data_IF_014318932480
#
_entry.id   IF_014318932480
#
_cell.length_a   1.000
_cell.length_b   1.000
_cell.length_c   1.000
_cell.angle_alpha   90.00
_cell.angle_beta   90.00
_cell.angle_gamma   90.00
#
_symmetry.space_group_name_H-M   'P 1'
#
loop_
_entity.id
_entity.type
_entity.pdbx_description
1 polymer ?
#
# COMPACT_ATOMS: atom_id res chain seq x y z
N UNK A 1 -29.64 -15.93 -17.79
CA UNK A 1 -30.63 -16.51 -18.60
C UNK A 1 -31.30 -15.15 -19.02
N UNK A 2 -31.01 -14.26 -20.25
CA UNK A 2 -31.39 -13.60 -20.36
C UNK A 2 -31.73 -13.58 -22.03
N UNK A 3 -33.29 -13.79 -22.83
CA UNK A 3 -33.71 -13.82 -23.67
C UNK A 3 -34.35 -12.32 -23.64
N UNK A 4 -33.60 -11.65 -24.89
CA UNK A 4 -34.43 -10.95 -25.78
C UNK A 4 -33.23 -9.83 -25.98
N UNK A 5 -33.56 -9.52 -27.30
CA UNK A 5 -32.69 -8.23 -28.33
C UNK A 5 -31.95 -9.24 -29.20
N UNK A 6 -32.05 -10.41 -30.12
CA UNK A 6 -32.18 -9.99 -31.12
C UNK A 6 -33.30 -10.05 -32.01
N UNK A 7 -33.74 -8.64 -32.42
CA UNK A 7 -34.33 -8.28 -33.04
C UNK A 7 -34.04 -7.74 -33.65
N UNK A 8 -34.16 -8.50 -35.13
CA UNK A 8 -34.07 -8.07 -36.34
C UNK A 8 -33.90 -6.20 -36.60
N UNK A 9 -32.87 -5.75 -36.61
CA UNK A 9 -32.84 -5.05 -36.82
C UNK A 9 -32.51 -4.40 -38.55
N UNK A 10 -33.51 -4.12 -38.78
CA UNK A 10 -34.17 -3.95 -39.89
C UNK A 10 -33.46 -2.68 -40.17
N UNK A 11 -32.04 -2.75 -40.80
CA UNK A 11 -31.55 -1.88 -41.41
C UNK A 11 -32.98 -1.05 -42.19
N UNK A 12 -33.11 0.31 -41.36
CA UNK A 12 -34.19 0.93 -41.79
C UNK A 12 -33.49 1.78 -43.14
N UNK A 13 -33.90 1.60 -43.97
CA UNK A 13 -33.34 2.43 -45.59
C UNK A 13 -34.22 3.57 -44.91
N UNK A 14 -33.30 4.75 -45.33
CA UNK A 14 -33.76 5.89 -44.91
C UNK A 14 -35.05 6.34 -45.87
N UNK A 15 -36.35 6.81 -45.15
CA UNK A 15 -37.45 6.81 -46.14
C UNK A 15 -37.52 7.33 -47.61
N UNK A 16 -36.44 8.39 -47.70
CA UNK A 16 -36.73 8.90 -49.21
C UNK A 16 -35.88 7.79 -50.15
N UNK A 17 -34.70 7.00 -49.62
CA UNK A 17 -34.02 5.89 -50.52
C UNK A 17 -35.32 4.90 -51.25
N UNK A 18 -35.88 4.53 -50.40
CA UNK A 18 -37.05 3.57 -50.77
C UNK A 18 -38.49 4.05 -51.33
N UNK A 19 -38.18 5.38 -51.30
CA UNK A 19 -39.11 6.53 -52.51
C UNK A 19 -38.48 6.22 -54.18
N UNK A 20 -37.31 6.72 -53.95
CA UNK A 20 -36.80 6.13 -54.92
C UNK A 20 -36.15 5.28 -55.59
N UNK A 21 -36.22 4.39 -54.82
CA UNK A 21 -36.58 3.04 -55.60
C UNK A 21 -37.50 2.02 -55.88
N UNK A 22 -38.59 2.84 -55.37
CA UNK A 22 -40.32 2.52 -55.37
C UNK A 22 -40.16 3.46 -56.72
N UNK A 23 -40.05 4.60 -57.09
CA UNK A 23 -40.34 5.54 -57.91
C UNK A 23 -39.69 4.46 -59.23
N UNK A 24 -38.34 3.83 -59.35
CA UNK A 24 -37.41 3.67 -60.01
C UNK A 24 -37.94 1.59 -60.49
N UNK A 25 -38.53 1.52 -59.85
CA UNK A 25 -39.22 0.17 -59.97
C UNK A 25 -40.56 0.65 -60.61
N UNK A 26 -41.42 1.16 -60.33
CA UNK A 26 -42.50 1.46 -60.90
C UNK A 26 -42.52 2.37 -62.63
N UNK A 27 -41.58 3.01 -62.58
CA UNK A 27 -41.30 3.08 -64.48
C UNK A 27 -40.81 2.36 -64.83
N UNK A 28 -39.90 1.60 -64.09
CA UNK A 28 -39.36 0.52 -65.21
C UNK A 28 -40.41 -0.67 -65.52
N UNK A 29 -41.14 -1.03 -64.86
CA UNK A 29 -42.42 -1.74 -64.98
C UNK A 29 -43.19 -1.44 -65.95
N UNK A 30 -43.74 0.09 -65.88
CA UNK A 30 -44.59 0.86 -66.80
C UNK A 30 -43.76 1.15 -68.09
N UNK A 31 -42.09 0.75 -68.52
CA UNK A 31 -41.44 1.06 -69.66
C UNK A 31 -41.51 0.07 -69.94
N UNK A 32 -41.44 -1.49 -69.54
CA UNK A 32 -41.07 -2.63 -69.56
C UNK A 32 -42.58 -2.98 -70.31
N UNK A 33 -43.48 -2.69 -69.63
CA UNK A 33 -45.15 -2.87 -70.75
C UNK A 33 -45.58 -2.06 -71.40
N UNK A 34 -44.88 -1.05 -71.68
CA UNK A 34 -44.98 0.26 -73.04
C UNK A 34 -44.01 -0.74 -74.04
N UNK A 35 -43.01 -1.34 -73.59
CA UNK A 35 -42.43 -2.22 -75.21
C UNK A 35 -42.96 -3.42 -75.38
N UNK A 36 -42.84 -3.89 -74.47
CA UNK A 36 -43.60 -5.21 -74.37
C UNK A 36 -45.26 -4.97 -75.54
N UNK A 37 -46.12 -4.24 -74.99
CA UNK A 37 -47.12 -3.86 -76.27
C UNK A 37 -46.68 -3.22 -77.34
N UNK A 38 -46.34 -2.52 -77.31
CA UNK A 38 -45.62 -1.85 -78.79
C UNK A 38 -44.60 -3.58 -79.68
N UNK A 39 -44.19 -4.03 -79.04
CA UNK A 39 -43.76 -5.40 -79.95
C UNK A 39 -44.60 -6.30 -80.31
N UNK A 40 -45.60 -6.23 -79.01
CA UNK A 40 -47.38 -7.14 -79.56
C UNK A 40 -47.66 -6.76 -80.47
N UNK A 41 -48.14 -5.19 -80.91
CA UNK A 41 -48.71 -5.06 -81.81
C UNK A 41 -47.79 -4.96 -83.24
N UNK A 42 -46.80 -4.57 -83.03
CA UNK A 42 -45.90 -4.72 -84.33
C UNK A 42 -45.83 -6.13 -85.09
N UNK A 43 -45.62 -7.08 -84.62
CA UNK A 43 -45.74 -8.51 -84.54
C UNK A 43 -47.10 -9.23 -85.09
N UNK A 44 -48.25 -8.69 -84.04
CA UNK A 44 -49.76 -9.37 -84.66
C UNK A 44 -50.46 -8.93 -85.67
N UNK A 45 -49.69 -6.76 -86.07
CA UNK A 45 -50.25 -6.34 -87.39
C UNK A 45 -49.31 -6.66 -88.71
N UNK A 46 -49.76 -8.18 -89.70
CA UNK A 46 -49.47 -8.00 -90.83
C UNK A 46 -47.99 -7.98 -91.45
N UNK A 47 -47.07 -8.01 -90.87
CA UNK A 47 -46.09 -7.41 -91.46
C UNK A 47 -44.84 -8.99 -91.22
N UNK A 48 -44.03 -9.27 -91.96
CA UNK A 48 -43.60 -10.51 -92.38
C UNK A 48 -42.46 -11.07 -90.68
N UNK A 49 -42.25 -12.12 -90.66
CA UNK A 49 -41.41 -12.69 -89.80
C UNK A 49 -40.31 -11.41 -89.64
N UNK A 50 -39.99 -10.99 -88.39
CA UNK A 50 -38.93 -10.39 -88.53
C UNK A 50 -37.48 -11.31 -87.92
N UNK A 51 -36.10 -11.59 -88.77
CA UNK A 51 -35.57 -11.82 -88.47
C UNK A 51 -34.61 -11.59 -87.42
N UNK A 52 -34.36 -12.72 -86.33
CA UNK A 52 -33.93 -12.86 -85.06
C UNK A 52 -32.64 -11.57 -84.65
N UNK A 53 -32.36 -11.20 -85.42
CA UNK A 53 -31.02 -9.82 -85.38
C UNK A 53 -31.70 -9.05 -84.46
N UNK A 54 -33.18 -8.44 -85.25
CA UNK A 54 -33.79 -7.12 -85.44
C UNK A 54 -34.68 -7.40 -84.22
N UNK A 55 -35.39 -8.53 -83.11
CA UNK A 55 -34.99 -8.96 -82.03
C UNK A 55 -34.05 -8.56 -80.58
N UNK A 56 -33.22 -8.70 -81.58
CA UNK A 56 -32.19 -8.30 -80.44
C UNK A 56 -31.80 -6.54 -80.73
N UNK A 57 -31.47 -6.09 -81.21
CA UNK A 57 -31.42 -4.60 -81.54
C UNK A 57 -32.42 -4.13 -81.06
N UNK A 58 -34.33 -4.32 -81.22
CA UNK A 58 -35.40 -3.95 -80.04
C UNK A 58 -35.19 -4.23 -79.04
N UNK A 59 -34.42 -4.95 -78.32
CA UNK A 59 -34.28 -5.61 -76.97
C UNK A 59 -33.26 -4.64 -76.10
N UNK A 60 -31.77 -4.37 -77.05
CA UNK A 60 -31.23 -3.79 -76.75
C UNK A 60 -31.32 -2.26 -76.72
N UNK A 61 -32.41 -1.68 -77.87
CA UNK A 61 -33.21 -0.37 -77.75
C UNK A 61 -33.99 -0.19 -76.54
N UNK A 62 -34.92 -1.16 -75.94
CA UNK A 62 -35.65 -0.97 -74.97
C UNK A 62 -34.79 -1.07 -73.57
N UNK A 63 -33.74 -1.90 -73.27
CA UNK A 63 -32.68 -2.10 -72.07
C UNK A 63 -32.18 -0.60 -71.85
N UNK A 64 -31.28 -0.25 -73.14
CA UNK A 64 -30.37 1.06 -72.51
C UNK A 64 -31.16 1.92 -71.56
N UNK A 65 -32.12 2.57 -71.86
CA UNK A 65 -33.00 3.53 -70.96
C UNK A 65 -33.08 3.05 -69.61
N UNK A 66 -33.21 1.51 -69.20
CA UNK A 66 -33.59 1.05 -68.06
C UNK A 66 -32.48 0.74 -67.47
N UNK A 67 -31.02 -0.05 -68.13
CA UNK A 67 -30.01 -0.03 -67.40
C UNK A 67 -29.49 1.63 -67.20
N UNK A 68 -29.72 2.70 -68.10
CA UNK A 68 -29.36 3.93 -67.31
C UNK A 68 -30.15 4.77 -66.28
N UNK A 69 -31.08 4.29 -66.23
CA UNK A 69 -31.80 4.38 -64.98
C UNK A 69 -31.34 4.31 -63.35
N UNK A 70 -31.18 2.66 -63.28
CA UNK A 70 -30.69 1.96 -62.36
C UNK A 70 -29.13 2.48 -62.22
N UNK A 71 -28.18 2.85 -63.09
CA UNK A 71 -26.96 3.15 -62.70
C UNK A 71 -27.25 4.52 -62.28
N UNK A 72 -27.93 5.63 -62.26
CA UNK A 72 -28.04 6.96 -61.90
C UNK A 72 -28.97 6.78 -60.66
N UNK A 73 -29.66 5.81 -60.17
CA UNK A 73 -30.22 5.68 -58.98
C UNK A 73 -28.96 4.77 -58.12
N UNK A 74 -28.58 4.00 -58.56
CA UNK A 74 -27.40 3.66 -57.88
C UNK A 74 -26.26 4.25 -57.07
N UNK A 75 -25.47 5.28 -58.31
CA UNK A 75 -24.86 6.42 -58.12
C UNK A 75 -25.46 7.52 -57.01
N UNK A 76 -26.76 7.87 -56.93
CA UNK A 76 -27.65 8.79 -55.77
C UNK A 76 -27.65 8.04 -54.75
N UNK A 77 -27.85 6.38 -54.03
CA UNK A 77 -27.83 5.89 -53.17
C UNK A 77 -26.24 5.59 -52.73
N UNK A 78 -25.38 5.17 -53.57
CA UNK A 78 -24.07 5.26 -52.84
C UNK A 78 -23.67 6.66 -52.13
N UNK A 79 -23.77 7.65 -52.92
CA UNK A 79 -23.69 9.17 -53.18
C UNK A 79 -24.01 9.56 -51.58
N UNK A 80 -25.49 8.86 -50.88
CA UNK A 80 -25.67 9.76 -49.60
C UNK A 80 -25.00 8.46 -48.87
N UNK A 81 -25.48 7.11 -49.08
CA UNK A 81 -24.29 6.37 -47.97
C UNK A 81 -22.98 7.30 -47.81
N UNK A 82 -22.44 7.25 -48.62
CA UNK A 82 -21.02 7.92 -48.37
C UNK A 82 -20.92 9.01 -47.69
N UNK A 83 -22.06 10.04 -47.84
CA UNK A 83 -22.54 11.48 -47.00
C UNK A 83 -22.64 10.91 -45.57
N UNK A 84 -23.54 9.68 -45.30
CA UNK A 84 -23.58 9.24 -43.72
C UNK A 84 -22.81 8.75 -43.35
N UNK A 85 -21.78 8.45 -43.90
CA UNK A 85 -20.49 7.39 -43.32
C UNK A 85 -19.79 8.33 -43.05
N UNK A 86 -19.70 9.65 -43.78
CA UNK A 86 -18.72 10.69 -43.30
C UNK A 86 -18.87 11.58 -42.53
N UNK A 87 -20.06 11.85 -41.86
CA UNK A 87 -20.93 12.18 -40.48
C UNK A 87 -20.52 11.24 -39.75
N UNK A 88 -21.02 9.83 -39.59
CA UNK A 88 -20.56 9.05 -38.86
C UNK A 88 -19.16 9.24 -38.00
N UNK A 89 -18.00 9.19 -39.40
CA UNK A 89 -16.60 9.18 -39.42
C UNK A 89 -16.28 10.46 -37.78
N UNK A 90 -16.94 11.49 -38.38
CA UNK A 90 -16.76 13.12 -38.27
C UNK A 90 -17.03 12.69 -36.74
N UNK A 91 -18.25 12.12 -36.09
CA UNK A 91 -18.73 12.42 -34.89
C UNK A 91 -17.65 11.37 -34.29
N UNK A 92 -17.11 10.14 -34.50
CA UNK A 92 -16.85 9.37 -33.73
C UNK A 92 -15.13 9.89 -33.81
N UNK A 93 -14.96 10.71 -34.62
CA UNK A 93 -13.48 11.43 -34.38
C UNK A 93 -13.52 12.22 -33.31
N UNK A 94 -14.89 13.42 -33.02
CA UNK A 94 -15.04 14.45 -31.85
C UNK A 94 -15.08 13.37 -30.82
N UNK A 95 -15.38 12.30 -30.26
CA UNK A 95 -15.55 11.38 -29.26
C UNK A 95 -14.30 11.06 -28.93
N UNK A 96 -13.37 10.43 -29.91
CA UNK A 96 -12.27 9.86 -29.54
C UNK A 96 -11.66 10.66 -29.07
N UNK A 97 -11.28 12.16 -29.78
CA UNK A 97 -10.68 13.57 -29.47
C UNK A 97 -11.19 13.75 -27.96
N UNK A 98 -12.73 13.36 -27.25
CA UNK A 98 -13.12 13.65 -25.96
C UNK A 98 -12.15 12.48 -25.26
N UNK A 99 -12.43 11.53 -25.37
CA UNK A 99 -12.02 10.38 -24.86
C UNK A 99 -10.43 10.24 -24.34
N UNK A 100 -9.85 10.29 -25.42
CA UNK A 100 -8.04 11.09 -25.33
C UNK A 100 -7.64 12.07 -24.57
N UNK A 101 -8.83 13.15 -24.07
CA UNK A 101 -8.96 14.34 -23.14
C UNK A 101 -8.96 13.53 -21.54
N UNK A 102 -9.92 12.65 -21.43
CA UNK A 102 -10.29 12.27 -20.10
C UNK A 102 -8.98 11.16 -20.07
N UNK A 103 -8.89 10.13 -21.03
CA UNK A 103 -7.93 9.24 -20.45
C UNK A 103 -6.22 10.00 -20.16
N UNK A 104 -5.79 11.52 -20.62
CA UNK A 104 -5.20 12.43 -20.43
C UNK A 104 -4.88 12.48 -18.80
N UNK A 105 -5.98 13.33 -18.57
CA UNK A 105 -6.64 13.98 -17.54
C UNK A 105 -6.59 12.61 -16.35
N UNK A 106 -7.07 11.48 -16.79
CA UNK A 106 -6.37 10.23 -15.91
C UNK A 106 -5.35 9.79 -15.31
N UNK A 107 -4.33 9.79 -16.45
CA UNK A 107 -3.28 9.28 -16.35
C UNK A 107 -2.58 10.55 -15.52
N UNK A 108 -2.90 12.06 -15.64
CA UNK A 108 -2.19 12.48 -15.11
C UNK A 108 -2.53 12.96 -13.50
N UNK A 109 -3.63 12.43 -13.33
CA UNK A 109 -3.79 11.83 -11.41
C UNK A 109 -3.72 10.74 -11.05
N UNK A 110 -3.90 9.30 -12.13
CA UNK A 110 -2.81 8.45 -11.62
C UNK A 110 -1.37 8.92 -11.00
N UNK A 111 -0.61 9.89 -11.91
CA UNK A 111 0.45 10.32 -11.52
C UNK A 111 0.93 10.45 -10.19
N UNK A 112 0.02 11.55 -9.85
CA UNK A 112 -0.34 12.79 -8.52
C UNK A 112 -0.41 11.56 -7.41
N UNK A 113 -1.82 10.60 -7.72
CA UNK A 113 -2.02 9.80 -6.31
C UNK A 113 -0.41 8.68 -6.30
N UNK A 114 0.07 8.29 -7.75
CA UNK A 114 1.58 7.62 -7.20
C UNK A 114 2.28 8.31 -6.65
N UNK A 115 2.10 9.67 -6.45
CA UNK A 115 3.20 10.40 -5.50
C UNK A 115 3.04 10.78 -4.52
N UNK A 116 1.47 10.55 -4.36
CA UNK A 116 1.09 10.93 -2.83
C UNK A 116 1.25 9.70 -2.37
N UNK A 117 1.03 8.40 -3.04
CA UNK A 117 1.28 6.91 -1.88
C UNK A 117 2.52 6.98 -1.64
N UNK A 118 3.45 7.37 -2.56
CA UNK A 118 5.09 7.21 -2.20
C UNK A 118 5.10 8.07 -1.14
N UNK A 119 4.98 9.46 -1.02
CA UNK A 119 4.63 10.10 0.65
C UNK A 119 4.65 9.49 1.97
N UNK A 120 3.52 8.88 2.11
CA UNK A 120 2.62 7.71 2.44
C UNK A 120 3.46 7.24 2.49
N UNK A 121 3.65 6.38 2.04
CA UNK A 121 4.50 5.40 2.56
C UNK A 121 6.19 5.30 2.74
N UNK A 122 6.72 6.69 2.94
CA UNK A 122 7.91 6.87 3.76
C UNK A 122 7.06 7.34 5.24
N UNK A 123 6.36 8.05 5.26
CA UNK A 123 5.36 8.43 6.70
C UNK A 123 5.46 7.29 7.80
N UNK A 124 4.52 5.94 6.71
CA UNK A 124 4.55 4.72 7.63
C UNK A 124 5.58 4.19 7.62
N UNK A 125 6.58 3.76 6.71
CA UNK A 125 7.93 3.24 7.04
C UNK A 125 8.83 3.88 8.53
N UNK A 126 8.47 5.51 8.27
CA UNK A 126 9.48 6.35 9.36
C UNK A 126 8.52 6.07 10.80
N UNK A 127 7.31 6.01 10.75
CA UNK A 127 6.72 5.61 11.93
C UNK A 127 6.93 4.28 12.23
N UNK A 128 6.91 3.39 11.62
CA UNK A 128 7.25 2.02 12.19
C UNK A 128 8.63 1.81 12.80
N UNK A 129 9.48 2.20 11.98
CA UNK A 129 10.96 2.17 12.77
C UNK A 129 11.05 3.26 14.37
N UNK A 130 9.95 4.10 14.41
CA UNK A 130 9.66 5.08 15.62
C UNK A 130 9.31 3.97 16.44
N UNK A 131 7.53 3.00 16.32
CA UNK A 131 7.59 2.58 16.99
C UNK A 131 8.33 1.08 17.77
N UNK A 132 8.48 1.01 16.67
CA UNK A 132 10.28 -0.51 17.16
C UNK A 132 11.01 0.03 18.28
N UNK A 133 10.98 1.19 17.81
CA UNK A 133 12.28 1.59 19.07
C UNK A 133 11.51 2.01 20.00
N UNK A 134 10.12 2.25 19.75
CA UNK A 134 9.24 2.70 20.98
C UNK A 134 9.26 1.63 22.13
N UNK A 135 8.92 0.16 21.58
CA UNK A 135 8.67 -1.15 21.88
C UNK A 135 10.31 -1.27 22.64
N UNK A 136 10.90 -1.45 22.19
CA UNK A 136 12.28 -1.81 22.70
C UNK A 136 12.87 -0.86 24.15
N UNK A 137 12.14 0.80 24.06
CA UNK A 137 12.58 1.43 25.26
C UNK A 137 11.57 0.83 26.22
N UNK A 138 10.49 0.59 25.62
CA UNK A 138 9.39 0.13 26.97
C UNK A 138 9.85 -0.80 27.48
N UNK A 139 9.81 -1.69 26.61
CA UNK A 139 10.46 -3.49 27.09
C UNK A 139 12.00 -3.56 27.86
N UNK A 140 12.72 -2.11 27.45
CA UNK A 140 13.95 -2.70 28.88
C UNK A 140 13.96 -1.40 30.05
N UNK A 141 13.03 -0.63 30.11
CA UNK A 141 12.58 0.03 30.98
C UNK A 141 11.65 -0.63 32.03
N UNK A 142 10.81 -1.88 31.23
CA UNK A 142 9.87 -2.53 32.46
C UNK A 142 10.89 -3.58 32.93
N UNK A 143 11.91 -4.36 32.47
CA UNK A 143 12.70 -5.13 32.92
C UNK A 143 13.42 -4.78 33.72
N UNK A 144 14.23 -3.57 33.53
CA UNK A 144 14.56 -3.50 34.71
C UNK A 144 14.05 -2.92 35.76
N UNK A 145 13.09 -2.38 35.78
CA UNK A 145 12.12 -2.03 36.71
C UNK A 145 11.16 -3.33 37.41
N UNK A 146 11.16 -4.05 36.78
CA UNK A 146 10.51 -5.45 37.22
C UNK A 146 11.81 -6.23 37.74
N UNK A 147 12.88 -6.34 38.04
CA UNK A 147 14.17 -6.63 38.17
C UNK A 147 14.22 -6.14 39.43
N UNK A 148 14.39 -4.73 39.66
CA UNK A 148 14.30 -3.79 40.80
C UNK A 148 13.10 -4.23 41.80
N UNK A 149 12.18 -4.27 41.70
CA UNK A 149 11.04 -4.59 42.56
C UNK A 149 11.11 -6.08 42.69
N UNK A 150 11.41 -7.02 41.88
CA UNK A 150 11.38 -8.36 42.13
C UNK A 150 12.65 -8.49 43.12
N UNK A 151 14.14 -8.21 42.99
CA UNK A 151 15.06 -8.53 43.64
C UNK A 151 15.64 -7.52 44.93
N UNK A 152 14.31 -7.39 45.16
CA UNK A 152 15.29 -6.42 46.57
C UNK A 152 15.91 -6.39 47.55
N UNK A 153 16.86 -7.99 48.20
CA UNK A 153 17.56 -8.57 48.66
C UNK A 153 18.93 -8.55 47.84
N UNK A 154 18.63 -8.47 46.30
CA UNK A 154 20.21 -8.30 46.00
C UNK A 154 21.28 -7.33 46.02
N UNK A 155 20.56 -6.02 47.22
CA UNK A 155 21.10 -4.81 47.25
C UNK A 155 21.75 -5.50 48.52
N UNK A 156 21.35 -6.21 49.66
CA UNK A 156 21.76 -6.65 50.73
C UNK A 156 23.65 -7.09 50.57
N UNK A 157 24.00 -5.91 50.48
CA UNK A 157 25.66 -6.40 50.28
C UNK A 157 26.48 -5.87 51.19
N UNK A 158 27.45 -6.96 52.07
CA UNK A 158 27.64 -6.35 53.64
C UNK A 158 29.18 -6.21 53.75
N UNK A 159 29.85 -5.51 54.36
CA UNK A 159 31.11 -5.22 55.13
C UNK A 159 31.91 -6.57 55.23
N UNK A 160 32.97 -7.01 54.69
CA UNK A 160 34.14 -8.11 55.03
C UNK A 160 35.28 -7.24 56.15
N UNK A 161 35.27 -7.71 57.09
CA UNK A 161 36.79 -7.50 58.02
C UNK A 161 38.14 -7.88 57.24
N UNK A 162 39.24 -7.45 58.21
CA UNK A 162 40.30 -8.27 57.35
C UNK A 162 40.77 -9.30 57.17
N UNK A 163 40.13 -9.90 58.29
CA UNK A 163 39.85 -11.61 58.51
C UNK A 163 39.27 -12.52 58.14
N UNK A 164 38.45 -11.86 56.54
CA UNK A 164 37.15 -12.62 56.53
C UNK A 164 36.04 -12.92 56.73
N UNK A 165 35.89 -12.27 58.32
CA UNK A 165 34.35 -12.32 58.44
C UNK A 165 33.58 -10.76 58.36
N UNK A 166 31.99 -11.69 58.18
CA UNK A 166 31.35 -10.60 57.75
C UNK A 166 31.07 -9.48 58.99
N UNK A 167 30.83 -8.48 58.71
CA UNK A 167 30.74 -7.06 59.78
C UNK A 167 29.37 -6.93 60.25
N UNK A 168 28.91 -8.40 61.15
CA UNK A 168 27.36 -7.89 61.18
C UNK A 168 27.01 -6.40 62.41
N UNK A 169 27.99 -5.65 62.50
CA UNK A 169 27.66 -4.74 63.51
C UNK A 169 27.76 -3.24 63.17
N UNK A 170 28.03 -3.15 61.62
CA UNK A 170 28.30 -1.95 61.14
C UNK A 170 26.73 -1.97 59.82
N UNK A 171 26.01 -3.31 60.23
CA UNK A 171 25.02 -3.21 59.57
C UNK A 171 24.80 -3.91 57.72
N UNK A 172 24.00 -3.39 56.65
CA UNK A 172 24.46 -3.76 55.73
C UNK A 172 24.83 -2.37 54.96
N UNK A 173 25.30 -1.93 54.23
CA UNK A 173 26.50 -0.57 53.60
C UNK A 173 25.50 -0.02 52.21
N UNK A 174 24.76 -1.55 51.87
CA UNK A 174 23.97 -1.02 50.81
C UNK A 174 22.72 -2.10 51.33
N UNK A 175 21.27 -1.39 51.50
CA UNK A 175 20.18 -2.15 51.34
C UNK A 175 19.07 -1.25 51.45
N UNK A 176 18.08 -1.59 50.25
CA UNK A 176 17.41 -1.28 49.12
C UNK A 176 16.02 -1.60 50.26
N UNK A 177 15.09 -1.55 50.82
CA UNK A 177 14.26 -1.54 51.23
C UNK A 177 12.70 -2.15 50.26
N UNK A 178 12.40 -3.06 50.36
CA UNK A 178 11.04 -2.83 49.39
C UNK A 178 9.98 -2.29 49.69
N UNK A 179 9.84 -1.60 50.70
CA UNK A 179 8.70 -0.39 50.49
C UNK A 179 9.50 0.64 50.20
N UNK A 180 10.15 0.55 49.46
CA UNK A 180 10.70 2.12 48.83
C UNK A 180 10.31 1.92 47.47
N UNK A 181 9.92 0.95 46.86
CA UNK A 181 9.39 0.81 45.51
C UNK A 181 7.49 0.39 45.96
N UNK A 182 6.83 0.44 47.08
CA UNK A 182 5.89 0.52 47.60
C UNK A 182 5.10 1.53 47.00
N UNK A 183 3.84 1.69 46.15
CA UNK A 183 3.54 2.38 45.06
C UNK A 183 4.04 3.31 44.38
N UNK A 184 5.23 3.67 43.88
CA UNK A 184 6.07 4.00 42.86
C UNK A 184 5.45 3.22 41.61
N UNK A 185 5.35 4.24 40.97
CA UNK A 185 4.97 3.93 39.26
C UNK A 185 5.99 3.67 38.86
N UNK A 186 6.39 3.15 37.68
CA UNK A 186 7.47 1.88 36.89
C UNK A 186 8.54 3.68 36.32
N UNK A 187 7.96 4.56 35.74
CA UNK A 187 9.02 6.05 35.59
C UNK A 187 10.24 6.17 36.63
N UNK A 188 9.67 5.84 37.69
CA UNK A 188 10.07 6.01 39.50
C UNK A 188 11.45 5.36 40.13
N UNK A 189 10.94 4.26 39.42
CA UNK A 189 11.40 3.15 39.99
C UNK A 189 13.10 3.12 40.11
N UNK A 190 13.43 3.45 38.41
CA UNK A 190 14.95 3.39 38.31
C UNK A 190 15.39 4.87 38.85
N UNK A 191 15.13 6.37 38.63
CA UNK A 191 15.42 7.39 39.58
C UNK A 191 15.56 7.00 40.87
N UNK A 192 14.66 6.70 41.29
CA UNK A 192 14.56 6.35 42.87
C UNK A 192 15.63 5.48 43.56
N UNK A 193 15.69 4.27 42.63
CA UNK A 193 17.01 3.52 43.01
C UNK A 193 18.40 4.22 42.65
N UNK A 194 18.38 4.68 41.46
CA UNK A 194 19.66 5.78 41.74
C UNK A 194 20.01 6.40 41.97
N UNK A 195 19.33 7.36 42.94
CA UNK A 195 19.16 8.52 44.51
C UNK A 195 19.85 7.28 45.23
N UNK A 196 18.95 6.73 45.67
CA UNK A 196 19.43 5.88 47.11
C UNK A 196 20.72 5.45 46.67
N UNK A 197 21.35 4.89 45.55
CA UNK A 197 22.18 4.15 45.54
C UNK A 197 23.62 4.88 45.73
N UNK A 198 23.01 6.41 44.51
CA UNK A 198 24.42 7.53 44.90
C UNK A 198 24.82 7.83 46.17
N UNK A 199 23.67 7.53 47.14
CA UNK A 199 23.86 8.56 49.05
C UNK A 199 24.45 7.22 49.16
N UNK A 200 24.05 5.67 48.96
CA UNK A 200 24.78 4.86 49.64
C UNK A 200 26.39 4.54 49.18
N UNK A 201 26.50 4.94 48.02
CA UNK A 201 28.04 4.63 47.50
C UNK A 201 28.76 6.15 48.19
N UNK A 202 28.29 7.10 47.91
CA UNK A 202 28.88 8.29 48.67
C UNK A 202 29.40 8.04 50.24
N UNK A 203 28.46 7.20 51.06
CA UNK A 203 28.52 7.27 52.40
C UNK A 203 30.13 6.36 52.62
N UNK A 204 29.82 4.98 51.86
CA UNK A 204 30.64 3.69 51.47
C UNK A 204 31.77 4.91 51.23
N UNK A 205 32.37 5.54 50.52
CA UNK A 205 33.38 5.76 49.66
C UNK A 205 34.11 7.18 50.89
N UNK A 206 33.32 7.44 51.95
CA UNK A 206 33.79 8.41 52.72
C UNK A 206 34.29 7.63 53.99
N UNK A 207 33.36 6.51 54.50
CA UNK A 207 33.93 5.63 55.75
C UNK A 207 34.36 4.66 55.48
N UNK A 208 34.37 3.55 54.54
CA UNK A 208 34.73 2.45 54.33
C UNK A 208 35.48 2.36 52.75
N UNK A 209 36.32 2.95 52.76
CA UNK A 209 37.46 3.30 51.35
C UNK A 209 37.92 1.60 51.10
N UNK A 210 38.63 1.38 52.11
CA UNK A 210 39.23 0.00 52.05
C UNK A 210 38.57 -1.40 52.01
N UNK A 211 37.25 -1.13 52.64
CA UNK A 211 36.65 -2.94 53.24
C UNK A 211 36.03 -3.10 51.53
N UNK A 212 36.27 -4.70 52.07
CA UNK A 212 35.92 -5.56 50.76
C UNK A 212 34.14 -5.85 51.26
N UNK A 213 33.74 -6.04 50.37
CA UNK A 213 32.06 -6.30 49.75
C UNK A 213 31.73 -7.35 49.33
N UNK A 214 30.40 -7.89 50.35
CA UNK A 214 30.64 -9.07 49.53
C UNK A 214 28.57 -8.79 49.43
N UNK A 215 28.52 -9.84 48.40
CA UNK A 215 26.39 -9.63 48.64
C UNK A 215 25.79 -10.92 49.09
N UNK A 216 25.02 -10.80 49.90
CA UNK A 216 24.75 -11.85 50.28
C UNK A 216 23.91 -13.00 49.16
N UNK A 217 23.51 -11.79 48.41
CA UNK A 217 22.34 -12.75 47.53
C UNK A 217 23.09 -12.36 46.04
N UNK A 218 24.29 -13.55 45.80
CA UNK A 218 25.02 -12.49 44.55
C UNK A 218 24.05 -12.94 43.36
N UNK A 219 23.55 -13.96 43.26
CA UNK A 219 22.73 -14.42 41.92
C UNK A 219 21.71 -13.44 41.48
N UNK A 220 20.96 -12.51 42.46
CA UNK A 220 20.25 -11.70 42.06
C UNK A 220 20.72 -10.54 41.79
N UNK A 221 21.94 -10.17 42.63
CA UNK A 221 22.17 -9.01 42.43
C UNK A 221 23.26 -9.04 40.78
N UNK A 222 23.40 -10.29 40.42
CA UNK A 222 24.23 -10.15 38.76
C UNK A 222 22.88 -10.15 37.93
N UNK A 223 21.44 -10.60 38.17
CA UNK A 223 20.42 -10.34 37.42
C UNK A 223 19.89 -9.00 37.36
N UNK A 224 20.21 -8.26 38.26
CA UNK A 224 19.50 -6.90 37.99
C UNK A 224 21.10 -6.43 37.43
N UNK A 225 22.48 -6.70 37.42
CA UNK A 225 23.13 -6.12 36.83
C UNK A 225 23.27 -6.17 35.13
N UNK A 226 22.71 -7.52 34.98
CA UNK A 226 22.67 -7.92 33.88
C UNK A 226 21.63 -6.80 32.97
N UNK A 227 19.93 -7.64 33.84
CA UNK A 227 18.99 -6.48 33.09
C UNK A 227 19.38 -5.09 33.27
N UNK A 228 20.37 -4.00 33.61
CA UNK A 228 20.44 -2.90 33.78
C UNK A 228 21.86 -2.39 32.79
N UNK A 229 22.65 -3.47 32.73
CA UNK A 229 23.63 -3.56 31.79
C UNK A 229 23.03 -3.46 30.35
N UNK A 230 22.44 -4.49 29.97
CA UNK A 230 21.88 -4.98 28.62
C UNK A 230 20.65 -3.98 28.10
N UNK A 231 19.80 -3.79 29.09
CA UNK A 231 18.74 -2.06 28.71
C UNK A 231 19.32 -0.83 28.39
N UNK A 232 20.13 -0.30 29.00
CA UNK A 232 20.87 0.82 28.93
C UNK A 232 21.33 0.24 27.22
N UNK A 233 22.94 -0.62 27.25
CA UNK A 233 23.56 -1.00 25.89
C UNK A 233 22.12 -0.92 24.85
N UNK A 234 21.26 -1.70 24.92
CA UNK A 234 20.42 -1.54 23.81
C UNK A 234 19.73 -0.27 23.24
N UNK A 235 19.83 0.68 24.34
CA UNK A 235 18.93 2.07 24.48
C UNK A 235 19.95 2.89 24.09
N UNK A 236 21.24 2.76 24.24
CA UNK A 236 22.09 3.31 23.74
C UNK A 236 22.02 3.24 22.31
N UNK A 237 21.73 2.37 21.22
CA UNK A 237 21.71 1.54 20.13
C UNK A 237 20.16 2.85 19.37
N UNK A 238 19.37 2.82 20.23
CA UNK A 238 18.08 3.37 19.79
C UNK A 238 18.46 5.21 19.03
N UNK A 239 17.38 6.01 18.48
CA UNK A 239 17.14 7.16 17.95
C UNK A 239 17.48 7.91 19.00
N UNK A 240 18.23 8.93 19.09
CA UNK A 240 18.45 9.91 19.70
C UNK A 240 17.26 10.40 21.20
N UNK A 241 15.84 10.39 20.56
CA UNK A 241 14.80 10.76 21.43
C UNK A 241 14.74 9.85 22.77
N UNK A 242 14.92 8.92 22.66
CA UNK A 242 14.92 7.30 23.57
C UNK A 242 16.57 7.68 24.55
N UNK A 243 17.22 8.22 23.84
CA UNK A 243 18.17 7.79 24.48
C UNK A 243 18.40 9.46 25.73
N UNK A 244 17.82 9.97 25.28
CA UNK A 244 17.39 11.90 25.86
C UNK A 244 16.42 11.09 27.24
N UNK A 245 15.52 10.80 26.68
CA UNK A 245 14.56 9.69 27.36
C UNK A 245 15.05 8.56 28.80
N UNK A 246 15.67 7.96 28.37
CA UNK A 246 16.66 7.35 29.44
C UNK A 246 17.36 7.88 30.40
N UNK A 247 18.38 8.76 29.95
CA UNK A 247 19.05 10.04 30.74
C UNK A 247 18.08 10.75 32.00
N UNK A 248 16.67 11.00 31.33
CA UNK A 248 16.36 11.54 32.45
C UNK A 248 15.89 10.77 33.48
N UNK A 249 15.61 9.64 32.94
CA UNK A 249 15.53 8.47 33.72
C UNK A 249 16.81 8.10 34.96
N UNK A 250 18.17 8.28 34.42
CA UNK A 250 18.88 8.59 35.18
C UNK A 250 19.90 6.92 35.00
N UNK A 251 19.31 6.25 33.65
CA UNK A 251 19.52 4.75 33.80
C UNK A 251 21.20 4.40 33.57
N UNK A 252 21.84 5.73 33.18
CA UNK A 252 23.26 5.82 32.78
C UNK A 252 23.97 5.68 34.03
N UNK A 253 22.92 6.71 34.57
CA UNK A 253 24.42 6.54 36.38
C UNK A 253 23.83 5.33 36.99
N UNK A 254 22.85 4.62 36.84
CA UNK A 254 22.34 3.72 37.56
C UNK A 254 23.59 2.26 37.04
N UNK A 255 23.67 2.43 35.87
CA UNK A 255 24.52 1.33 35.22
C UNK A 255 25.68 1.94 35.47
N UNK A 256 26.54 2.20 35.44
CA UNK A 256 27.74 2.89 36.32
C UNK A 256 27.83 2.87 37.47
N UNK A 257 26.86 3.17 38.33
CA UNK A 257 26.86 2.55 39.91
C UNK A 257 26.58 1.09 39.93
N UNK A 258 26.11 0.25 39.30
CA UNK A 258 25.36 -1.10 39.26
C UNK A 258 27.29 -1.68 39.01
N UNK A 259 27.70 -1.16 38.23
CA UNK A 259 29.21 -1.65 37.56
C UNK A 259 29.94 -1.23 38.40
N UNK A 260 30.09 -0.50 39.25
CA UNK A 260 31.40 -0.13 40.20
C UNK A 260 31.41 -1.30 41.50
N UNK A 261 29.94 -1.60 41.46
CA UNK A 261 29.42 -2.68 42.52
C UNK A 261 30.08 -4.30 42.47
N UNK A 262 29.71 -4.47 40.81
CA UNK A 262 30.20 -5.90 40.09
C UNK A 262 31.78 -5.70 40.32
N UNK A 263 32.29 -4.47 39.88
CA UNK A 263 34.04 -4.76 40.24
C UNK A 263 34.34 -4.67 41.36
N UNK A 264 33.76 -4.43 42.46
CA UNK A 264 34.55 -4.78 44.15
C UNK A 264 33.70 -5.89 44.69
N UNK A 265 32.88 -6.64 44.47
CA UNK A 265 32.29 -7.78 44.66
C UNK A 265 33.57 -9.03 44.27
N UNK A 266 33.88 -9.86 45.23
CA UNK A 266 34.48 -10.77 44.63
C UNK A 266 33.93 -11.71 43.13
N UNK A 267 34.92 -12.36 42.45
CA UNK A 267 34.19 -12.94 41.38
C UNK A 267 34.03 -14.41 41.75
N UNK A 268 33.94 -14.75 42.95
CA UNK A 268 33.47 -16.60 43.03
C UNK A 268 31.86 -16.19 43.04
N UNK A 269 31.26 -17.17 41.97
CA UNK A 269 30.13 -17.58 41.71
C UNK A 269 29.31 -16.39 40.64
N UNK A 270 29.53 -15.74 40.16
CA UNK A 270 29.10 -14.73 38.91
C UNK A 270 29.40 -15.14 37.38
N UNK A 271 30.16 -15.74 37.01
CA UNK A 271 30.04 -16.36 35.61
C UNK A 271 30.32 -17.92 35.28
N UNK A 272 30.40 -18.85 35.94
CA UNK A 272 30.49 -20.66 35.94
C UNK A 272 29.02 -21.00 35.39
N UNK A 273 28.00 -20.18 35.18
CA UNK A 273 26.96 -21.22 35.03
C UNK A 273 25.93 -20.02 34.02
N UNK A 274 26.41 -19.15 33.42
CA UNK A 274 25.38 -17.96 32.59
C UNK A 274 26.41 -18.30 31.30
N UNK A 275 27.35 -18.55 30.72
CA UNK A 275 27.89 -18.65 28.98
C UNK A 275 27.21 -19.89 29.02
N UNK A 276 26.91 -21.43 29.29
CA UNK A 276 26.76 -22.86 28.70
C UNK A 276 25.20 -23.02 28.26
N UNK A 277 23.89 -21.95 28.54
CA UNK A 277 22.66 -22.03 27.81
C UNK A 277 22.54 -21.05 27.02
#
# INVERSE_FOLDING_TARGET
MSKNSLDDEKIKLPASSKRIMTVAAVFSVAWLLASGTIAWIYHCGSHAPLKINEWGDYAAGASAPLAFLWLVVAVFLQSRELREQRQELAWTRKEFKHNRTVMQAQADEAKNQAAFIKQQTIILANNHAIREAEEIYLASIELVTTRLRQYTHAWDIVLVNQDGSVDTGSGSPFRIAAELYAGLNDSLVIPTTTKTMRTRLRNFREHNKDSRLIAKAPMDFARICSAVVESADKIDGLPDIFRIKARTLELDTLKAQVLFLKERLPPTSFFASLIDD
#
